data_IF_447175510521
#
_entry.id   IF_447175510521
#
_cell.length_a   1.000
_cell.length_b   1.000
_cell.length_c   1.000
_cell.angle_alpha   90.00
_cell.angle_beta   90.00
_cell.angle_gamma   90.00
#
_symmetry.space_group_name_H-M   'P 1'
#
loop_
_entity.id
_entity.type
_entity.pdbx_description
1 polymer ?
#
# COMPACT_ATOMS: atom_id res chain seq x y z
N UNK A 1 40.06 -15.61 3.41
CA UNK A 1 38.74 -15.35 4.30
C UNK A 1 38.12 -14.68 3.15
N UNK A 2 36.88 -15.26 2.98
CA UNK A 2 35.79 -14.40 1.85
C UNK A 2 35.27 -13.06 2.07
N UNK A 3 35.22 -12.25 1.62
CA UNK A 3 34.76 -10.97 2.19
C UNK A 3 33.34 -10.69 1.41
N UNK A 4 32.27 -11.12 1.91
CA UNK A 4 31.05 -11.08 2.50
C UNK A 4 30.76 -9.57 1.86
N UNK A 5 30.26 -9.22 0.76
CA UNK A 5 29.99 -8.15 0.08
C UNK A 5 28.10 -7.72 1.00
N UNK A 6 27.84 -7.07 1.92
CA UNK A 6 26.68 -6.78 2.19
C UNK A 6 26.31 -6.27 0.75
N UNK A 7 24.99 -6.99 0.29
CA UNK A 7 24.30 -6.56 -0.69
C UNK A 7 23.76 -5.02 -0.14
N UNK A 8 24.05 -4.04 -0.57
CA UNK A 8 23.29 -2.99 -0.41
C UNK A 8 22.09 -3.14 -1.21
N UNK A 9 20.83 -2.36 -0.54
CA UNK A 9 19.30 -2.98 -1.28
C UNK A 9 19.96 -1.88 -2.36
N UNK A 10 19.83 -2.32 -3.29
CA UNK A 10 19.01 -1.74 -4.65
C UNK A 10 18.26 -0.71 -4.72
N UNK A 11 18.33 0.74 -4.20
CA UNK A 11 17.03 1.31 -4.47
C UNK A 11 16.84 1.66 -5.42
N UNK A 12 15.18 0.72 -5.73
CA UNK A 12 15.04 1.29 -7.64
C UNK A 12 14.37 2.24 -7.54
N UNK A 13 14.59 3.40 -8.43
CA UNK A 13 13.76 4.49 -8.59
C UNK A 13 12.30 4.51 -8.54
N UNK A 14 11.55 5.05 -8.32
CA UNK A 14 10.28 5.24 -8.11
C UNK A 14 9.68 5.27 -9.22
N UNK A 15 10.14 6.40 -10.25
CA UNK A 15 9.82 6.29 -11.83
C UNK A 15 11.25 6.54 -12.58
N UNK A 16 10.85 6.21 -14.45
CA UNK A 16 12.09 6.97 -15.09
C UNK A 16 11.37 7.90 -15.78
N UNK A 17 11.95 8.57 -16.73
CA UNK A 17 11.44 9.45 -17.98
C UNK A 17 10.83 8.97 -18.99
N UNK A 18 10.45 7.49 -18.93
CA UNK A 18 10.28 6.68 -20.18
C UNK A 18 8.73 6.10 -19.43
N UNK A 19 8.46 6.34 -17.89
CA UNK A 19 7.59 5.65 -17.51
C UNK A 19 6.03 5.89 -18.00
N UNK A 20 5.18 4.41 -18.62
CA UNK A 20 4.05 5.37 -18.91
C UNK A 20 2.81 5.30 -18.40
N UNK A 21 3.00 4.74 -17.22
CA UNK A 21 2.06 5.01 -15.76
C UNK A 21 2.62 5.15 -14.83
N UNK A 22 1.70 6.75 -14.40
CA UNK A 22 2.38 7.52 -13.23
C UNK A 22 1.12 7.34 -12.16
N UNK A 23 1.14 7.14 -10.93
CA UNK A 23 0.66 7.78 -9.61
C UNK A 23 1.30 8.91 -8.78
N UNK A 24 0.19 9.41 -8.71
CA UNK A 24 1.07 10.73 -7.54
C UNK A 24 -0.01 10.36 -6.27
N UNK A 25 1.16 9.92 -5.55
CA UNK A 25 0.77 9.48 -4.17
C UNK A 25 1.94 9.79 -3.19
N UNK A 26 2.07 9.95 -1.67
CA UNK A 26 3.27 9.38 -1.16
C UNK A 26 3.44 8.21 -0.82
N UNK A 27 4.44 7.65 -1.40
CA UNK A 27 5.03 6.13 -2.02
C UNK A 27 5.51 5.74 -0.52
N UNK A 28 5.43 4.35 -0.78
CA UNK A 28 5.94 3.38 0.51
C UNK A 28 7.08 3.82 0.93
N UNK A 29 7.68 3.22 -0.79
CA UNK A 29 9.18 3.81 -0.95
C UNK A 29 9.32 4.52 -0.82
N UNK A 30 9.14 5.61 -0.65
CA UNK A 30 9.11 7.25 -1.14
C UNK A 30 9.16 8.24 0.15
N UNK A 31 8.10 9.14 0.30
CA UNK A 31 7.77 9.97 1.22
C UNK A 31 6.83 9.49 2.83
N UNK A 32 5.69 8.07 1.87
CA UNK A 32 4.94 7.54 2.84
C UNK A 32 5.82 6.53 3.76
N UNK A 33 6.72 6.06 3.23
CA UNK A 33 7.71 5.25 3.94
C UNK A 33 7.84 6.02 5.46
N UNK A 34 8.14 6.87 5.51
CA UNK A 34 8.78 7.47 7.07
C UNK A 34 7.67 8.10 7.63
N UNK A 35 6.62 8.97 6.87
CA UNK A 35 5.99 9.84 7.37
C UNK A 35 3.86 9.27 6.73
N UNK A 36 3.58 9.27 8.36
CA UNK A 36 2.08 8.71 8.47
C UNK A 36 1.07 9.82 8.42
N UNK A 37 0.04 9.77 7.39
CA UNK A 37 -0.69 10.11 8.00
C UNK A 37 -1.34 10.40 9.05
N UNK A 38 -2.04 11.41 9.77
CA UNK A 38 -2.60 11.90 11.40
C UNK A 38 -3.66 10.86 11.35
N UNK A 39 -3.55 10.03 12.64
CA UNK A 39 -4.18 9.24 13.49
C UNK A 39 -6.04 9.81 13.04
N UNK A 40 -6.85 8.73 12.68
CA UNK A 40 -8.28 9.17 11.65
C UNK A 40 -8.37 9.72 10.65
N UNK A 41 -7.43 9.90 10.08
CA UNK A 41 -7.29 10.97 8.63
C UNK A 41 -8.19 9.97 7.64
N UNK A 42 -8.48 10.37 6.61
CA UNK A 42 -9.31 9.85 5.57
C UNK A 42 -8.48 10.10 4.56
N UNK A 43 -7.77 9.00 4.19
CA UNK A 43 -7.00 8.91 3.11
C UNK A 43 -7.17 7.91 2.28
N UNK A 44 -6.58 8.13 0.70
CA UNK A 44 -6.84 7.37 -0.33
C UNK A 44 -6.06 6.30 -0.58
N UNK A 45 -5.78 5.22 -0.57
CA UNK A 45 -4.76 4.33 -0.73
C UNK A 45 -4.83 4.30 -2.16
N UNK A 46 -3.60 4.44 -2.24
CA UNK A 46 -2.97 4.14 -3.55
C UNK A 46 -2.55 2.45 -3.88
N UNK A 47 -3.26 1.05 -4.48
CA UNK A 47 -3.00 0.17 -4.38
C UNK A 47 -2.44 -0.82 -5.47
N UNK A 48 -1.42 -1.64 -5.53
CA UNK A 48 -1.25 -2.06 -6.84
C UNK A 48 -0.84 -3.51 -6.43
N UNK A 49 -1.19 -4.73 -7.49
CA UNK A 49 -1.30 -6.46 -7.52
C UNK A 49 -0.42 -6.71 -8.00
N UNK A 50 -0.22 -8.24 -8.06
CA UNK A 50 1.17 -8.81 -9.01
C UNK A 50 0.98 -8.59 -10.69
N UNK A 51 -0.32 -8.42 -11.05
CA UNK A 51 -0.27 -7.81 -13.04
C UNK A 51 -0.18 -6.09 -12.91
N UNK A 52 0.31 -5.67 -11.84
CA UNK A 52 0.43 -3.98 -11.73
C UNK A 52 -0.90 -3.22 -12.06
N UNK A 53 -1.38 -3.85 -11.82
CA UNK A 53 -2.89 -3.12 -11.76
C UNK A 53 -3.29 -2.20 -10.94
N UNK A 54 -3.78 -0.76 -11.10
CA UNK A 54 -3.44 -0.09 -9.87
C UNK A 54 -5.08 0.35 -9.80
N UNK A 55 -5.00 0.25 -8.04
CA UNK A 55 -6.52 0.36 -7.63
C UNK A 55 -6.38 1.33 -6.51
N UNK A 56 -7.37 2.60 -6.26
CA UNK A 56 -7.79 3.90 -5.56
C UNK A 56 -8.85 3.54 -5.06
N UNK A 57 -8.72 3.02 -3.32
CA UNK A 57 -9.61 3.06 -2.78
C UNK A 57 -9.81 3.90 -1.34
N UNK A 58 -10.69 3.69 -1.02
CA UNK A 58 -11.06 5.27 0.79
C UNK A 58 -10.29 4.15 1.54
N UNK A 59 -9.32 5.05 2.61
CA UNK A 59 -9.13 3.97 3.69
C UNK A 59 -8.48 4.88 5.11
N UNK A 60 -8.26 4.60 6.12
CA UNK A 60 -8.25 5.29 7.31
C UNK A 60 -6.66 5.13 8.03
N UNK A 61 -6.03 5.80 8.89
CA UNK A 61 -4.67 5.18 9.79
C UNK A 61 -5.63 4.90 11.01
N UNK A 62 -6.00 3.96 11.53
CA UNK A 62 -6.51 3.01 12.88
C UNK A 62 -5.86 2.17 13.70
N UNK A 63 -4.71 2.71 14.22
CA UNK A 63 -4.06 2.54 15.02
C UNK A 63 -4.45 0.98 15.94
N UNK A 64 -4.00 -0.25 15.68
CA UNK A 64 -2.44 -0.04 15.30
C UNK A 64 -2.32 -0.69 13.60
N UNK A 65 -3.46 -0.38 13.15
CA UNK A 65 -3.44 -0.69 11.68
C UNK A 65 -3.20 0.58 10.82
N UNK A 66 -2.22 0.37 10.32
CA UNK A 66 -1.78 1.74 9.20
C UNK A 66 -2.30 2.12 8.09
N UNK A 67 -2.88 1.23 7.50
CA UNK A 67 -3.77 1.10 6.01
C UNK A 67 -5.19 0.47 6.15
N UNK A 68 -5.77 1.39 6.95
CA UNK A 68 -7.35 0.03 7.26
C UNK A 68 -7.98 0.48 5.71
N UNK A 69 -8.43 -0.60 5.55
CA UNK A 69 -9.69 -0.43 4.02
C UNK A 69 -10.97 -1.67 4.72
N UNK A 70 -11.96 -1.76 3.75
CA UNK A 70 -13.24 -2.44 4.21
C UNK A 70 -13.59 -2.72 2.26
N UNK A 71 -12.67 -2.42 1.34
CA UNK A 71 -12.52 -2.42 -0.02
C UNK A 71 -11.97 -3.45 -0.44
N UNK A 72 -10.91 -4.00 0.43
CA UNK A 72 -10.07 -4.97 0.28
C UNK A 72 -9.63 -5.81 0.99
N UNK A 73 -9.90 -7.33 0.37
CA UNK A 73 -9.44 -8.42 1.26
C UNK A 73 -7.72 -8.50 1.01
N UNK A 74 -7.13 -8.57 2.35
CA UNK A 74 -5.84 -8.94 2.86
C UNK A 74 -5.17 -10.10 2.12
N UNK A 75 -6.03 -11.03 1.31
CA UNK A 75 -5.47 -11.80 0.92
C UNK A 75 -5.77 -12.05 -0.77
N UNK A 76 -6.11 -10.81 -1.31
CA UNK A 76 -6.77 -10.26 -2.96
C UNK A 76 -5.25 -9.95 -3.37
N UNK A 77 -4.48 -9.97 -3.29
CA UNK A 77 -2.55 -9.79 -3.80
C UNK A 77 -2.37 -8.69 -3.93
N UNK A 78 -3.15 -7.76 -2.95
CA UNK A 78 -2.88 -6.24 -3.21
C UNK A 78 -1.88 -5.96 -1.90
N UNK A 79 -0.97 -4.62 -2.77
CA UNK A 79 0.04 -4.22 -1.87
C UNK A 79 -0.27 -2.33 -2.17
N UNK A 80 0.39 -2.22 -0.80
CA UNK A 80 0.12 -0.63 -0.44
C UNK A 80 0.69 0.23 -1.15
N UNK A 81 1.16 0.80 -2.72
CA UNK A 81 2.10 1.72 -3.08
C UNK A 81 2.24 3.16 -2.52
N UNK A 82 1.32 3.68 -2.02
CA UNK A 82 1.23 4.65 -1.40
C UNK A 82 -0.20 5.02 -0.69
N UNK A 83 -0.17 6.35 -0.66
CA UNK A 83 -1.36 6.94 0.02
C UNK A 83 -1.68 8.46 0.02
N UNK A 84 -2.67 9.03 -0.29
CA UNK A 84 -2.74 10.55 -0.25
C UNK A 84 -4.09 11.16 0.18
N UNK A 85 -4.05 12.73 0.76
CA UNK A 85 -5.57 12.65 1.64
C UNK A 85 -6.20 12.64 0.80
N UNK A 86 -7.49 12.16 1.22
CA UNK A 86 -8.88 11.90 0.66
C UNK A 86 -9.88 13.52 0.00
N UNK A 87 -9.17 14.67 1.24
CA UNK A 87 -9.31 16.16 1.14
C UNK A 87 -8.38 17.00 0.29
N UNK A 88 -7.73 16.06 -0.69
CA UNK A 88 -6.53 16.99 -1.20
C UNK A 88 -5.73 17.50 -0.41
N UNK A 89 -5.85 17.33 0.42
CA UNK A 89 -4.53 18.35 0.98
C UNK A 89 -3.05 17.35 0.77
N UNK A 90 -2.50 18.24 1.14
CA UNK A 90 -1.04 17.81 0.93
C UNK A 90 0.31 17.85 2.13
N UNK A 91 0.10 17.46 3.00
CA UNK A 91 0.81 17.24 4.03
C UNK A 91 2.21 17.63 4.47
N UNK A 92 2.78 17.10 3.21
CA UNK A 92 4.60 16.19 3.07
C UNK A 92 4.51 17.25 1.84
N UNK A 93 4.30 18.57 1.21
CA UNK A 93 4.74 19.03 -0.04
C UNK A 93 3.87 18.00 -1.32
N UNK A 94 4.39 18.02 -2.44
CA UNK A 94 4.18 17.10 -3.23
C UNK A 94 4.07 15.85 -3.58
N UNK A 95 3.64 15.60 -4.04
CA UNK A 95 3.05 13.67 -4.32
C UNK A 95 4.99 13.34 -4.81
N UNK A 96 5.58 12.24 -4.63
CA UNK A 96 6.01 11.33 -5.73
C UNK A 96 5.23 11.19 -6.62
N UNK A 97 6.15 10.47 -7.72
CA UNK A 97 5.73 10.12 -9.10
C UNK A 97 5.76 8.82 -9.23
N UNK A 98 5.14 7.85 -9.52
CA UNK A 98 5.72 6.87 -8.83
C UNK A 98 5.04 5.91 -10.08
N UNK A 99 6.11 4.79 -10.56
CA UNK A 99 5.40 4.16 -11.67
C UNK A 99 5.30 2.63 -11.02
N UNK A 100 4.05 1.77 -11.22
CA UNK A 100 3.40 0.53 -10.59
C UNK A 100 4.35 -0.02 -11.50
N UNK A 101 4.84 -0.42 -12.16
CA UNK A 101 5.56 -1.36 -13.13
C UNK A 101 6.94 -1.61 -12.52
N UNK A 102 7.59 -0.55 -11.74
CA UNK A 102 9.46 -0.14 -10.99
C UNK A 102 9.03 -0.97 -9.57
N UNK A 103 7.31 -0.70 -9.18
CA UNK A 103 6.98 -1.19 -7.63
C UNK A 103 7.71 -2.21 -7.16
N UNK A 104 8.42 -2.13 -5.92
CA UNK A 104 9.02 -3.41 -5.62
C UNK A 104 8.29 -4.19 -4.53
N UNK A 105 7.42 -5.07 -5.25
CA UNK A 105 6.20 -5.46 -4.46
C UNK A 105 6.29 -6.24 -2.87
N UNK A 106 7.08 -6.77 -2.67
CA UNK A 106 7.76 -7.59 -2.05
C UNK A 106 8.10 -6.88 -1.02
N UNK A 107 8.55 -5.28 -0.76
CA UNK A 107 8.46 -4.44 -0.05
C UNK A 107 7.55 -3.82 0.54
N UNK A 108 6.19 -4.17 -0.16
CA UNK A 108 5.15 -2.74 -0.10
C UNK A 108 4.22 -3.62 1.10
N UNK A 109 3.79 -3.19 2.22
CA UNK A 109 2.74 -3.23 3.25
C UNK A 109 1.97 -3.77 2.75
N UNK A 110 0.58 -5.17 3.24
CA UNK A 110 -0.60 -5.20 2.96
C UNK A 110 -1.65 -4.21 3.54
N UNK A 111 -2.48 -4.15 2.51
CA UNK A 111 -4.12 -2.92 3.80
C UNK A 111 -4.07 -4.11 4.58
N UNK A 112 -4.36 -3.89 5.38
CA UNK A 112 -5.30 -3.76 6.74
C UNK A 112 -6.40 -4.09 6.71
N UNK A 113 -7.07 -5.14 7.36
CA UNK A 113 -8.35 -5.40 7.24
C UNK A 113 -9.26 -3.98 8.35
N UNK A 114 -10.36 -3.57 8.08
CA UNK A 114 -10.72 -2.58 9.34
C UNK A 114 -11.01 -3.53 10.14
N UNK A 115 -10.57 -2.69 11.72
CA UNK A 115 -10.88 -3.49 13.23
C UNK A 115 -12.26 -3.79 13.62
N UNK A 116 -12.38 -5.15 13.37
CA UNK A 116 -13.87 -5.46 13.46
C UNK A 116 -14.92 -6.13 12.43
N UNK A 117 -14.10 -5.92 11.24
CA UNK A 117 -14.54 -6.65 10.00
C UNK A 117 -13.44 -7.64 10.19
N UNK A 118 -13.85 -8.80 10.73
CA UNK A 118 -13.05 -10.17 10.77
C UNK A 118 -13.81 -10.35 9.34
N UNK A 119 -13.61 -11.13 8.10
CA UNK A 119 -14.48 -12.01 7.65
C UNK A 119 -14.58 -12.90 8.30
N UNK A 120 -16.36 -13.36 8.45
CA UNK A 120 -16.84 -14.28 8.94
C UNK A 120 -16.65 -15.14 8.08
N UNK A 121 -15.61 -16.36 8.28
CA UNK A 121 -15.31 -17.64 7.95
C UNK A 121 -16.69 -18.76 8.36
N UNK A 122 -17.75 -18.10 8.03
CA UNK A 122 -19.00 -19.26 7.98
C UNK A 122 -18.48 -20.18 7.44
N UNK A 123 -18.13 -20.82 7.98
CA UNK A 123 -17.36 -22.53 8.21
C UNK A 123 -19.29 -23.20 8.23
N UNK A 124 -19.79 -22.76 7.49
CA UNK A 124 -20.86 -23.36 7.45
C UNK A 124 -20.96 -24.82 7.74
N UNK A 125 -20.86 -25.70 9.12
CA UNK A 125 -20.62 -27.21 9.17
C UNK A 125 -22.06 -27.92 9.04
N UNK A 126 -22.53 -27.87 7.44
CA UNK A 126 -23.93 -28.72 7.39
C UNK A 126 -23.78 -30.12 8.46
N UNK A 127 -24.16 -30.21 9.15
CA UNK A 127 -24.28 -31.75 9.99
C UNK A 127 -25.23 -32.39 8.60
N UNK A 128 -24.59 -33.52 8.49
CA UNK A 128 -25.89 -34.42 7.66
C UNK A 128 -26.72 -35.06 8.61
N UNK A 129 -28.33 -34.99 8.24
CA UNK A 129 -29.15 -35.86 8.74
C UNK A 129 -28.95 -37.19 9.31
#
# INVERSE_FOLDING_TARGET
MQQTNPISPRRVPLAVAGSRRIERCYAMLGKGGGELPLRSARIELVLVDDARDVWNVLGFRAEPARFASDAVDRDGGWRVLGWRMADGTRPLGDYDVVDPDLAQLEQLPCPDPLPGFAPSHDGGSIDPV
#
